data_IF_670655741808
#
_entry.id   IF_670655741808
#
_cell.length_a   1.000
_cell.length_b   1.000
_cell.length_c   1.000
_cell.angle_alpha   90.00
_cell.angle_beta   90.00
_cell.angle_gamma   90.00
#
_symmetry.space_group_name_H-M   'P 1'
#
loop_
_entity.id
_entity.type
_entity.pdbx_description
1 polymer ?
#
# COMPACT_ATOMS: atom_id res chain seq x y z
N UNK A 1 -6.65 -3.06 -6.17
CA UNK A 1 -7.09 -3.28 -4.65
C UNK A 1 -6.00 -4.03 -4.39
N UNK A 2 -5.19 -4.30 -3.20
CA UNK A 2 -4.71 -4.92 -1.90
C UNK A 2 -5.21 -4.75 -0.63
N UNK A 3 -6.13 -5.01 0.11
CA UNK A 3 -6.20 -5.09 1.53
C UNK A 3 -5.98 -6.59 1.76
N UNK A 4 -5.19 -6.30 2.95
CA UNK A 4 -4.67 -7.27 3.86
C UNK A 4 -4.45 -7.01 5.47
N UNK A 5 -4.71 -8.24 6.16
CA UNK A 5 -4.36 -7.66 7.29
C UNK A 5 -2.98 -7.65 7.73
N UNK A 6 -1.98 -8.45 6.81
CA UNK A 6 -0.35 -8.17 7.50
C UNK A 6 -0.10 -8.05 6.30
N UNK A 7 1.33 -7.19 6.60
CA UNK A 7 2.24 -6.82 5.09
C UNK A 7 2.50 -7.30 4.42
N UNK A 8 3.20 -9.13 5.00
CA UNK A 8 3.44 -10.15 4.53
C UNK A 8 2.68 -10.56 3.07
N UNK A 9 1.24 -10.47 3.45
CA UNK A 9 0.38 -11.29 2.58
C UNK A 9 0.68 -9.86 1.07
N UNK A 10 0.63 -8.34 1.33
CA UNK A 10 0.91 -7.27 0.41
C UNK A 10 2.27 -7.99 -0.37
N UNK A 11 3.08 -7.91 0.48
CA UNK A 11 4.46 -8.51 -0.23
C UNK A 11 4.54 -9.15 -0.98
N UNK A 12 4.21 -10.30 -0.31
CA UNK A 12 4.23 -11.68 -1.23
C UNK A 12 3.16 -11.60 -2.48
N UNK A 13 2.51 -10.82 -2.45
CA UNK A 13 0.91 -10.35 -3.66
C UNK A 13 1.92 -9.53 -5.20
N UNK A 14 2.57 -8.44 -4.60
CA UNK A 14 4.00 -7.80 -4.97
C UNK A 14 4.89 -8.88 -5.57
N UNK A 15 5.57 -9.44 -5.05
CA UNK A 15 6.45 -10.12 -5.25
C UNK A 15 6.11 -11.33 -6.74
N UNK A 16 4.84 -11.89 -6.16
CA UNK A 16 4.30 -12.64 -7.17
C UNK A 16 4.04 -11.93 -8.59
N UNK A 17 3.78 -10.51 -8.54
CA UNK A 17 3.50 -9.64 -9.82
C UNK A 17 5.10 -9.32 -10.48
N UNK A 18 5.87 -8.98 -9.69
CA UNK A 18 7.52 -9.07 -9.65
C UNK A 18 8.09 -10.23 -10.63
N UNK A 19 7.33 -11.47 -10.55
CA UNK A 19 7.66 -12.52 -10.73
C UNK A 19 6.95 -13.08 -12.13
N UNK A 20 5.93 -12.71 -11.91
CA UNK A 20 4.96 -13.20 -13.22
C UNK A 20 5.30 -11.63 -14.38
N UNK A 21 5.60 -10.84 -14.27
CA UNK A 21 5.57 -9.58 -15.64
C UNK A 21 7.00 -9.37 -15.43
N UNK A 22 8.32 -10.74 -15.22
CA UNK A 22 9.29 -10.04 -14.99
C UNK A 22 10.26 -9.82 -16.26
N UNK A 23 9.53 -10.32 -17.25
CA UNK A 23 10.18 -9.43 -18.82
C UNK A 23 9.52 -8.24 -19.02
N UNK A 24 8.11 -7.93 -18.75
CA UNK A 24 8.39 -6.50 -19.04
C UNK A 24 8.64 -5.68 -18.12
N UNK A 25 9.01 -5.97 -17.05
CA UNK A 25 9.03 -4.92 -15.25
C UNK A 25 11.13 -5.17 -16.35
N UNK A 26 11.44 -5.98 -16.37
CA UNK A 26 13.36 -5.84 -17.22
C UNK A 26 13.49 -5.32 -18.63
N UNK A 27 12.25 -5.62 -19.35
CA UNK A 27 12.16 -5.20 -20.42
C UNK A 27 13.16 -5.74 -21.53
N UNK A 28 12.75 -7.22 -21.77
CA UNK A 28 13.43 -8.33 -22.21
C UNK A 28 12.75 -9.01 -23.20
N UNK A 29 13.12 -9.52 -24.09
CA UNK A 29 12.55 -10.42 -25.09
C UNK A 29 11.51 -9.53 -26.10
N UNK A 30 12.11 -8.54 -26.28
CA UNK A 30 11.29 -7.63 -27.29
C UNK A 30 10.38 -6.94 -26.36
N UNK A 31 10.03 -6.91 -25.22
CA UNK A 31 9.49 -5.83 -24.01
C UNK A 31 9.81 -4.55 -23.68
N UNK A 32 8.98 -3.65 -24.30
CA UNK A 32 9.31 -2.08 -23.28
C UNK A 32 9.19 -2.63 -21.92
N UNK A 33 10.04 -1.60 -21.49
CA UNK A 33 10.42 -1.96 -19.72
C UNK A 33 9.51 -1.38 -18.87
N UNK A 34 8.60 -1.94 -18.00
CA UNK A 34 7.15 -1.03 -17.59
C UNK A 34 7.96 -1.01 -15.84
N UNK A 35 6.76 -0.44 -15.45
CA UNK A 35 6.84 -0.52 -13.98
C UNK A 35 5.23 -0.98 -12.99
N UNK A 36 5.34 -1.53 -12.10
CA UNK A 36 4.39 -1.56 -11.00
C UNK A 36 3.71 -0.54 -10.49
N UNK A 37 2.45 -0.20 -10.35
CA UNK A 37 1.77 0.99 -9.92
C UNK A 37 0.82 0.70 -8.93
N UNK A 38 1.07 0.79 -7.52
CA UNK A 38 0.29 -0.23 -6.51
C UNK A 38 -1.14 0.83 -6.28
N UNK A 39 -2.09 1.25 -7.15
CA UNK A 39 -2.68 2.29 -6.69
C UNK A 39 -3.55 2.32 -6.10
N UNK A 40 -3.68 1.76 -5.21
CA UNK A 40 -4.87 1.09 -3.85
C UNK A 40 -4.99 0.44 -3.15
N UNK A 41 -3.87 0.18 -1.62
CA UNK A 41 -3.77 -0.66 -0.31
C UNK A 41 -4.24 0.19 0.55
N UNK A 42 -4.57 -0.87 1.76
CA UNK A 42 -4.78 -0.35 2.85
C UNK A 42 -5.12 -1.32 4.24
N UNK A 43 -4.76 -1.34 5.40
CA UNK A 43 -4.67 -2.04 6.68
C UNK A 43 -6.51 -2.95 6.36
N UNK A 44 -6.49 -4.15 6.38
CA UNK A 44 -8.24 -4.46 6.24
C UNK A 44 -8.44 -4.42 7.97
N UNK A 45 -9.54 -4.26 9.18
CA UNK A 45 -9.24 -4.55 10.41
C UNK A 45 -9.46 -3.38 11.07
N UNK A 46 -8.75 -2.22 10.79
CA UNK A 46 -8.42 -0.86 11.10
C UNK A 46 -9.73 -0.45 11.23
N UNK A 47 -10.22 0.34 12.61
CA UNK A 47 -11.49 0.90 12.94
C UNK A 47 -11.62 1.90 13.33
N UNK A 48 -10.81 2.28 13.59
CA UNK A 48 -9.50 3.83 14.24
C UNK A 48 -8.99 3.87 13.30
N UNK A 49 -9.11 5.81 13.20
CA UNK A 49 -7.77 6.10 12.13
C UNK A 49 -6.95 6.48 12.99
N UNK A 50 -7.36 6.47 14.24
CA UNK A 50 -5.70 6.94 15.14
C UNK A 50 -4.92 5.49 15.78
N UNK A 51 -5.52 4.23 15.38
CA UNK A 51 -4.69 3.29 15.02
C UNK A 51 -4.32 2.89 16.48
N UNK A 52 -5.25 2.57 17.54
CA UNK A 52 -4.95 2.01 18.88
C UNK A 52 -4.23 0.61 18.94
N UNK A 53 -4.34 0.07 17.95
CA UNK A 53 -3.77 -1.57 18.13
C UNK A 53 -2.08 -0.76 17.62
N UNK A 54 -2.14 -0.13 16.87
CA UNK A 54 -0.50 -0.05 15.99
C UNK A 54 -0.65 -0.98 15.01
N UNK A 55 -1.53 -2.02 14.54
CA UNK A 55 -1.54 -2.52 13.23
C UNK A 55 -1.68 -2.09 12.06
N UNK A 56 -2.29 -1.17 11.98
CA UNK A 56 -2.44 -0.26 10.45
C UNK A 56 -0.73 0.56 10.19
N UNK A 57 -0.37 0.91 11.48
CA UNK A 57 0.99 1.84 11.21
C UNK A 57 1.77 0.51 11.11
N UNK A 58 2.10 -0.37 11.77
CA UNK A 58 2.98 -1.69 11.32
C UNK A 58 2.81 -1.80 9.93
N UNK A 59 1.35 -2.41 9.48
CA UNK A 59 1.11 -2.38 8.29
C UNK A 59 1.80 -1.80 7.31
N UNK A 60 1.45 -0.16 7.68
CA UNK A 60 1.84 0.74 6.57
C UNK A 60 3.14 0.59 6.47
N UNK A 61 4.07 0.99 7.45
CA UNK A 61 5.43 0.84 7.66
C UNK A 61 6.07 -0.53 6.83
N UNK A 62 5.74 -1.31 6.74
CA UNK A 62 6.60 -2.74 6.12
C UNK A 62 5.69 -2.77 4.78
N UNK A 63 4.82 -2.49 4.22
CA UNK A 63 4.35 -2.30 3.04
C UNK A 63 5.27 -1.39 2.28
N UNK A 64 5.62 -0.02 3.04
CA UNK A 64 5.87 1.04 2.03
C UNK A 64 7.43 1.19 2.29
N UNK A 65 7.80 0.43 3.18
CA UNK A 65 9.08 0.03 3.17
C UNK A 65 9.89 -0.62 1.87
N UNK A 66 8.66 -2.17 2.13
CA UNK A 66 9.09 -2.96 0.71
C UNK A 66 9.02 -2.17 -0.59
N UNK A 67 7.89 -1.84 -1.14
CA UNK A 67 7.26 -0.93 -1.69
C UNK A 67 8.37 0.34 -2.59
N UNK A 68 9.10 0.86 -1.21
CA UNK A 68 10.22 2.07 -1.74
C UNK A 68 11.34 1.39 -2.09
N UNK A 69 11.51 -0.14 -1.40
CA UNK A 69 12.73 -1.16 -2.01
C UNK A 69 13.08 -1.90 -3.20
N UNK A 70 11.70 -2.10 -3.72
CA UNK A 70 11.62 -2.60 -5.13
C UNK A 70 12.09 -2.21 -6.31
N UNK A 71 12.63 -2.62 -7.15
CA UNK A 71 12.89 -1.68 -8.49
C UNK A 71 12.14 -1.60 -9.35
N UNK A 72 10.83 -2.39 -9.54
CA UNK A 72 10.12 -2.39 -10.49
C UNK A 72 8.87 -1.73 -10.20
N UNK A 73 8.93 -1.39 -8.18
CA UNK A 73 7.34 -0.20 -7.65
C UNK A 73 7.94 0.99 -8.64
N UNK A 74 6.92 1.55 -8.79
CA UNK A 74 7.40 3.35 -9.09
C UNK A 74 6.58 3.85 -8.30
N UNK A 75 5.65 3.54 -7.69
CA UNK A 75 4.89 4.18 -7.06
C UNK A 75 3.59 3.39 -6.26
N UNK A 76 2.64 3.99 -5.70
CA UNK A 76 1.91 3.43 -4.62
C UNK A 76 0.57 4.51 -4.15
N UNK A 77 -0.67 4.05 -3.82
CA UNK A 77 -1.34 5.00 -2.93
C UNK A 77 -1.94 4.52 -1.88
N UNK A 78 -2.21 5.16 -0.71
CA UNK A 78 -2.85 4.38 -0.02
C UNK A 78 -4.55 4.98 0.17
N UNK A 79 -5.34 3.70 0.43
CA UNK A 79 -6.82 4.00 0.10
C UNK A 79 -6.98 4.68 1.38
N UNK A 80 -7.43 5.93 1.62
CA UNK A 80 -7.92 6.74 2.69
C UNK A 80 -9.24 7.34 2.57
N UNK A 81 -9.67 6.36 3.43
CA UNK A 81 -11.39 6.86 3.88
C UNK A 81 -11.56 6.58 5.24
N UNK A 82 -12.44 7.38 5.65
CA UNK A 82 -12.76 7.13 6.67
C UNK A 82 -13.66 6.43 7.42
N UNK A 83 -14.79 5.93 6.67
CA UNK A 83 -15.88 5.07 6.83
C UNK A 83 -16.51 4.05 5.98
N UNK A 84 -15.81 3.11 5.68
CA UNK A 84 -16.54 2.39 4.45
C UNK A 84 -16.87 0.69 4.88
N UNK A 85 -17.91 0.08 4.47
CA UNK A 85 -18.01 -1.24 4.68
C UNK A 85 -16.64 -2.37 4.53
N UNK A 86 -16.81 -2.66 5.36
CA UNK A 86 -15.58 -4.24 5.20
C UNK A 86 -16.60 -5.05 4.45
N UNK A 87 -15.68 -6.04 4.51
CA UNK A 87 -15.65 -7.06 3.46
C UNK A 87 -14.59 -8.31 4.04
N UNK A 88 -15.34 -9.80 3.71
CA UNK A 88 -14.19 -10.77 3.80
C UNK A 88 -12.94 -10.70 3.08
N UNK A 89 -12.02 -11.49 3.18
CA UNK A 89 -10.51 -11.15 3.19
C UNK A 89 -10.14 -12.45 2.61
N UNK A 90 -9.80 -13.57 2.10
CA UNK A 90 -9.73 -14.76 2.33
C UNK A 90 -10.38 -15.92 3.16
N UNK A 91 -11.75 -15.63 3.48
CA UNK A 91 -12.65 -16.04 3.73
C UNK A 91 -12.73 -15.94 5.44
N UNK A 92 -11.94 -14.61 5.78
CA UNK A 92 -11.80 -13.97 7.29
C UNK A 92 -13.04 -12.92 7.08
N UNK A 93 -13.96 -13.50 8.20
CA UNK A 93 -14.90 -12.01 8.36
C UNK A 93 -14.25 -11.01 8.93
N UNK A 94 -14.85 -9.60 8.90
CA UNK A 94 -14.17 -9.01 9.48
C UNK A 94 -15.26 -8.85 10.81
N UNK A 95 -14.05 -8.11 12.14
CA UNK A 95 -14.74 -8.15 12.84
C UNK A 95 -15.59 -7.06 13.58
N UNK A 96 -16.13 -6.24 12.53
CA UNK A 96 -16.53 -5.12 12.36
C UNK A 96 -16.92 -4.66 11.20
N UNK A 97 -18.63 -4.07 10.90
CA UNK A 97 -19.06 -3.56 9.52
C UNK A 97 -18.71 -2.97 8.96
N UNK A 98 -17.57 -1.85 9.41
CA UNK A 98 -17.16 -0.89 9.26
C UNK A 98 -15.34 -1.04 9.03
N UNK A 99 -14.52 -0.51 8.12
CA UNK A 99 -13.28 -0.13 8.38
C UNK A 99 -13.23 1.48 8.07
N UNK A 100 -11.99 1.76 8.39
CA UNK A 100 -11.19 3.08 8.31
C UNK A 100 -10.26 3.38 7.89
N UNK A 101 -9.41 3.64 7.38
CA UNK A 101 -8.17 3.88 6.60
C UNK A 101 -7.60 5.56 6.69
N UNK A 102 -8.09 6.49 7.10
CA UNK A 102 -8.30 7.72 6.94
C UNK A 102 -7.11 8.35 7.07
N UNK A 103 -5.84 8.79 6.39
CA UNK A 103 -5.21 10.02 6.40
C UNK A 103 -5.43 11.16 7.12
N UNK A 104 -6.29 11.26 6.51
CA UNK A 104 -7.01 13.25 6.94
C UNK A 104 -8.12 12.98 7.92
N UNK A 105 -8.81 13.20 8.62
CA UNK A 105 -9.71 13.63 9.71
C UNK A 105 -10.53 14.30 9.11
N UNK A 106 -12.17 14.70 9.42
CA UNK A 106 -13.50 15.52 9.19
C UNK A 106 -12.63 17.05 9.16
N UNK A 107 -11.87 17.24 10.02
CA UNK A 107 -11.72 18.92 10.07
C UNK A 107 -10.41 19.45 8.98
N UNK A 108 -9.67 17.98 8.20
CA UNK A 108 -8.68 18.17 7.26
C UNK A 108 -7.51 18.17 7.69
N UNK A 109 -7.26 17.96 8.69
CA UNK A 109 -6.02 17.53 10.11
C UNK A 109 -5.16 16.19 9.50
N UNK A 110 -3.98 15.57 9.34
CA UNK A 110 -3.14 14.86 9.07
C UNK A 110 -3.52 13.65 10.87
N UNK A 111 -4.04 12.53 10.54
CA UNK A 111 -4.71 11.38 11.55
C UNK A 111 -3.43 10.92 11.79
N UNK A 112 -2.87 10.02 12.64
CA UNK A 112 -1.36 9.53 13.32
C UNK A 112 -1.00 8.49 12.29
N UNK A 113 -2.08 8.31 11.45
CA UNK A 113 -1.97 7.30 10.18
C UNK A 113 -0.92 7.96 8.90
N UNK A 114 -1.68 8.82 8.96
CA UNK A 114 -1.35 10.24 7.94
C UNK A 114 0.03 10.93 8.37
N UNK A 115 0.23 11.21 9.50
CA UNK A 115 1.76 11.57 9.73
C UNK A 115 2.74 10.82 9.40
N UNK A 116 2.32 9.07 9.49
CA UNK A 116 3.23 8.17 9.35
C UNK A 116 3.56 7.84 7.97
N UNK A 117 2.23 7.94 7.00
CA UNK A 117 2.37 7.44 5.47
C UNK A 117 3.13 9.26 4.95
N UNK A 118 2.91 10.24 5.46
CA UNK A 118 3.60 11.42 4.90
C UNK A 118 5.06 11.38 4.91
N UNK A 119 5.10 10.75 6.37
CA UNK A 119 6.55 10.82 6.80
C UNK A 119 7.80 9.75 6.16
N UNK A 120 6.76 8.17 5.97
CA UNK A 120 7.57 7.28 4.89
C UNK A 120 7.77 8.05 3.36
N UNK A 121 6.92 8.75 2.81
CA UNK A 121 7.11 9.12 1.68
C UNK A 121 7.83 10.09 1.38
N UNK A 122 8.47 11.24 2.18
CA UNK A 122 9.35 12.24 2.19
C UNK A 122 10.55 11.88 1.54
N UNK A 123 11.09 10.78 1.07
CA UNK A 123 12.57 10.32 1.31
C UNK A 123 12.19 9.30 -0.10
N UNK A 124 11.05 9.83 -0.63
CA UNK A 124 10.76 8.79 -2.24
C UNK A 124 11.70 9.79 -3.06
N UNK A 125 12.59 9.62 -3.53
CA UNK A 125 13.73 10.20 -4.68
C UNK A 125 12.51 10.03 -5.79
N UNK A 126 12.35 11.16 -6.71
CA UNK A 126 11.82 11.28 -8.45
C UNK A 126 13.04 10.02 -9.04
N UNK A 127 12.30 9.04 -9.09
CA UNK A 127 12.86 8.01 -10.46
C UNK A 127 13.42 9.04 -11.30
N UNK A 128 14.74 9.07 -11.42
CA UNK A 128 15.30 9.68 -12.61
C UNK A 128 14.14 9.38 -14.22
N UNK A 129 14.33 10.46 -14.90
CA UNK A 129 13.74 10.19 -15.85
C UNK A 129 14.60 9.74 -16.96
N UNK A 130 13.61 8.03 -17.32
CA UNK A 130 14.52 7.10 -18.16
C UNK A 130 15.55 8.07 -19.65
N UNK A 131 16.23 7.61 -19.91
CA UNK A 131 16.89 7.98 -20.92
C UNK A 131 16.09 6.65 -22.47
N UNK A 132 15.95 7.41 -23.46
CA UNK A 132 15.57 6.68 -24.44
C UNK A 132 16.01 5.52 -24.86
#
# INVERSE_FOLDING_TARGET
HAYEYHAENLISKVQRWETVWADDLDGVNGHSRKTLWLTEFAHAGTTDSNDPTGEARQFLEQSVLYLKSSKHVSGWSWFSQEDWASFAIDNIEPASPTWSSALIDSSGAETPLGQTYSTLCRDVRPVPPMSP
#
